data_IF_452306811247
#
_entry.id   IF_452306811247
#
_cell.length_a   1.000
_cell.length_b   1.000
_cell.length_c   1.000
_cell.angle_alpha   90.00
_cell.angle_beta   90.00
_cell.angle_gamma   90.00
#
_symmetry.space_group_name_H-M   'P 1'
#
loop_
_entity.id
_entity.type
_entity.pdbx_description
1 polymer ?
#
# COMPACT_ATOMS: atom_id res chain seq x y z
N UNK A 1 3.39 6.67 -7.50
CA UNK A 1 2.08 7.33 -7.48
C UNK A 1 2.02 7.93 -6.28
N UNK A 2 0.85 8.79 -6.03
CA UNK A 2 -0.13 9.23 -5.03
C UNK A 2 -1.37 8.60 -4.55
N UNK A 3 -1.98 8.33 -3.74
CA UNK A 3 -3.28 7.98 -3.86
C UNK A 3 -3.81 8.45 -2.55
N UNK A 4 -5.23 8.81 -2.71
CA UNK A 4 -6.02 9.63 -1.66
C UNK A 4 -6.64 8.42 -0.84
N UNK A 5 -7.27 8.30 0.38
CA UNK A 5 -8.13 7.36 1.03
C UNK A 5 -8.90 8.24 1.30
N UNK A 6 -10.12 8.28 1.14
CA UNK A 6 -11.28 8.12 0.86
C UNK A 6 -11.89 7.83 3.09
N UNK A 7 -12.68 8.23 3.26
CA UNK A 7 -13.55 8.24 4.82
C UNK A 7 -12.10 8.33 6.26
N UNK A 8 -11.04 8.34 5.37
CA UNK A 8 -10.31 8.68 7.24
C UNK A 8 -9.60 10.33 6.97
N UNK A 9 -9.41 10.81 8.18
CA UNK A 9 -8.74 12.15 8.07
C UNK A 9 -7.42 12.14 8.89
N UNK A 10 -7.66 11.98 10.44
CA UNK A 10 -6.58 12.07 11.62
C UNK A 10 -5.16 11.05 11.61
N UNK A 11 -5.65 9.78 11.68
CA UNK A 11 -5.02 8.31 11.55
C UNK A 11 -5.69 7.06 10.84
N UNK A 12 -5.10 6.98 9.40
CA UNK A 12 -5.68 5.72 8.53
C UNK A 12 -5.54 4.57 8.87
N UNK A 13 -4.83 4.34 9.77
CA UNK A 13 -4.55 3.00 10.23
C UNK A 13 -5.15 2.68 11.33
N UNK A 14 -5.84 3.40 12.30
CA UNK A 14 -7.05 3.03 12.95
C UNK A 14 -8.47 3.54 12.52
N UNK A 15 -8.59 4.58 11.74
CA UNK A 15 -9.96 4.98 11.30
C UNK A 15 -9.98 4.02 9.77
N UNK A 16 -9.32 3.40 9.09
CA UNK A 16 -9.61 2.71 7.87
C UNK A 16 -8.25 1.78 7.08
N UNK A 17 -8.03 0.66 8.65
CA UNK A 17 -7.10 -0.46 8.23
C UNK A 17 -6.63 -0.59 6.58
N UNK A 18 -8.00 -1.28 6.46
CA UNK A 18 -8.66 -2.10 5.21
C UNK A 18 -8.08 -1.30 3.95
N UNK A 19 -8.28 0.14 3.98
CA UNK A 19 -8.48 0.80 2.70
C UNK A 19 -7.03 1.36 2.92
N UNK A 20 -5.90 1.52 3.77
CA UNK A 20 -4.78 1.91 4.04
C UNK A 20 -4.27 0.31 3.59
N UNK A 21 -4.18 -0.47 4.10
CA UNK A 21 -3.45 -1.70 3.29
C UNK A 21 -4.19 -2.29 1.93
N UNK A 22 -5.19 -1.49 1.26
CA UNK A 22 -5.67 -2.16 -0.18
C UNK A 22 -4.93 -1.22 -0.89
N UNK A 23 -4.47 0.20 -0.46
CA UNK A 23 -3.31 1.21 -1.10
C UNK A 23 -2.23 1.03 -1.09
N UNK A 24 -1.97 0.43 0.04
CA UNK A 24 -0.25 -0.43 0.51
C UNK A 24 0.14 -1.29 -1.06
N UNK A 25 -1.05 -2.18 -1.00
CA UNK A 25 -0.70 -3.98 -1.44
C UNK A 25 -0.10 -3.30 -3.00
N UNK A 26 -0.25 -2.68 -3.83
CA UNK A 26 -0.25 -2.98 -5.25
C UNK A 26 1.79 -2.45 -5.51
N UNK A 27 1.83 -1.03 -4.29
CA UNK A 27 3.16 -0.71 -3.97
C UNK A 27 3.90 -1.83 -3.58
N UNK A 28 3.98 -2.99 -2.43
CA UNK A 28 4.72 -4.04 -1.36
C UNK A 28 4.71 -4.97 -2.91
N UNK A 29 3.81 -5.00 -3.12
CA UNK A 29 3.78 -6.22 -4.14
C UNK A 29 4.66 -5.93 -5.84
N UNK A 30 4.80 -4.39 -6.21
CA UNK A 30 5.82 -4.02 -7.23
C UNK A 30 7.33 -4.12 -6.56
N UNK A 31 7.13 -3.64 -5.59
CA UNK A 31 8.59 -3.69 -4.18
C UNK A 31 9.27 -5.08 -4.48
N UNK A 32 8.13 -6.13 -3.89
CA UNK A 32 8.93 -7.87 -4.00
C UNK A 32 9.06 -8.19 -5.14
N UNK A 33 8.25 -8.00 -6.62
CA UNK A 33 8.98 -7.91 -7.79
C UNK A 33 9.83 -7.57 -8.06
N UNK A 34 10.24 -6.56 -7.93
CA UNK A 34 11.83 -5.35 -8.31
C UNK A 34 13.05 -6.03 -7.47
N UNK A 35 12.60 -6.55 -5.98
CA UNK A 35 13.55 -7.55 -5.76
C UNK A 35 13.96 -9.01 -5.81
N UNK A 36 12.93 -9.37 -6.96
CA UNK A 36 13.03 -10.61 -7.63
C UNK A 36 13.93 -10.57 -8.46
N UNK A 37 14.02 -9.41 -9.07
CA UNK A 37 15.07 -9.25 -10.42
C UNK A 37 16.68 -9.88 -9.86
N UNK A 38 16.87 -10.95 -9.53
CA UNK A 38 17.51 -11.20 -9.01
C UNK A 38 18.40 -13.25 -8.45
N UNK A 39 17.06 -13.61 -8.78
CA UNK A 39 17.01 -15.05 -8.70
C UNK A 39 16.14 -15.62 -9.66
N UNK A 40 17.01 -15.33 -11.20
CA UNK A 40 16.62 -15.70 -12.64
C UNK A 40 18.12 -16.36 -12.69
#
# INVERSE_FOLDING_TARGET
>A
RLVAISGCGHLPHEECPKALLAALSPFISRLLADHCEGVQ
#
